data_IF_309890145624
#
_entry.id   IF_309890145624
#
_cell.length_a   1.000
_cell.length_b   1.000
_cell.length_c   1.000
_cell.angle_alpha   90.00
_cell.angle_beta   90.00
_cell.angle_gamma   90.00
#
_symmetry.space_group_name_H-M   'P 1'
#
loop_
_entity.id
_entity.type
_entity.pdbx_description
1 polymer ?
#
# COMPACT_ATOMS: atom_id res chain seq x y z
N UNK A 1 -16.21 -82.07 -67.24
CA UNK A 1 -17.06 -81.88 -65.95
C UNK A 1 -16.28 -81.81 -64.97
N UNK A 2 -14.34 -81.88 -64.75
CA UNK A 2 -13.61 -81.25 -64.57
C UNK A 2 -12.93 -79.80 -64.20
N UNK A 3 -13.34 -78.89 -65.18
CA UNK A 3 -12.95 -77.66 -65.52
C UNK A 3 -14.03 -76.61 -64.37
N UNK A 4 -15.38 -76.92 -64.40
CA UNK A 4 -16.88 -76.87 -63.49
C UNK A 4 -16.54 -76.53 -62.41
N UNK A 5 -15.53 -77.71 -61.62
CA UNK A 5 -15.91 -77.97 -59.77
C UNK A 5 -14.19 -77.51 -59.56
N UNK A 6 -13.33 -77.35 -60.60
CA UNK A 6 -12.22 -76.03 -60.96
C UNK A 6 -12.24 -74.75 -60.29
N UNK A 7 -13.14 -74.14 -61.43
CA UNK A 7 -14.23 -72.88 -60.86
C UNK A 7 -14.96 -72.69 -59.58
N UNK A 8 -15.64 -73.96 -59.10
CA UNK A 8 -16.20 -73.87 -57.94
C UNK A 8 -15.57 -73.57 -57.15
N UNK A 9 -14.56 -74.65 -56.71
CA UNK A 9 -13.47 -74.26 -56.11
C UNK A 9 -12.73 -73.59 -55.77
N UNK A 10 -12.25 -72.46 -56.98
CA UNK A 10 -10.94 -71.10 -56.93
C UNK A 10 -12.46 -70.31 -56.68
N UNK A 11 -13.63 -69.94 -56.95
CA UNK A 11 -14.35 -68.96 -56.52
C UNK A 11 -14.57 -69.31 -55.02
N UNK A 12 -15.17 -70.42 -54.67
CA UNK A 12 -15.13 -70.56 -53.03
C UNK A 12 -14.14 -70.37 -52.44
N UNK A 13 -12.80 -70.70 -52.68
CA UNK A 13 -11.56 -70.31 -51.93
C UNK A 13 -11.05 -68.82 -51.86
N UNK A 14 -11.53 -68.39 -53.26
CA UNK A 14 -11.77 -66.76 -53.28
C UNK A 14 -12.16 -66.00 -52.58
N UNK A 15 -13.10 -66.08 -52.19
CA UNK A 15 -14.28 -65.55 -51.53
C UNK A 15 -13.98 -65.69 -49.81
N UNK A 16 -13.50 -66.77 -49.66
CA UNK A 16 -13.03 -67.18 -48.35
C UNK A 16 -11.84 -66.07 -47.97
N UNK A 17 -10.84 -65.95 -48.57
CA UNK A 17 -9.12 -64.97 -48.83
C UNK A 17 -9.89 -63.72 -48.99
N UNK A 18 -10.43 -62.96 -49.50
CA UNK A 18 -11.46 -61.56 -49.43
C UNK A 18 -11.28 -61.19 -48.45
N UNK A 19 -12.62 -62.25 -47.54
CA UNK A 19 -13.18 -62.58 -46.10
C UNK A 19 -12.67 -62.06 -45.22
N UNK A 20 -11.66 -62.91 -45.18
CA UNK A 20 -10.73 -62.99 -44.09
C UNK A 20 -9.41 -61.75 -44.32
N UNK A 21 -9.11 -61.34 -45.38
CA UNK A 21 -8.21 -60.05 -45.74
C UNK A 21 -9.11 -59.02 -45.27
N UNK A 22 -10.54 -58.43 -45.53
CA UNK A 22 -11.62 -57.91 -44.99
C UNK A 22 -11.13 -57.97 -43.71
N UNK A 23 -11.57 -59.06 -42.83
CA UNK A 23 -11.85 -59.19 -41.53
C UNK A 23 -10.41 -59.08 -41.07
N UNK A 24 -9.27 -59.51 -41.32
CA UNK A 24 -8.22 -58.64 -40.62
C UNK A 24 -7.48 -57.33 -41.02
N UNK A 25 -7.82 -57.12 -42.07
CA UNK A 25 -7.58 -55.23 -42.34
C UNK A 25 -8.66 -54.51 -41.47
N UNK A 26 -9.55 -54.77 -41.57
CA UNK A 26 -10.92 -53.83 -40.62
C UNK A 26 -10.02 -54.49 -39.04
N UNK A 27 -9.87 -55.07 -38.46
CA UNK A 27 -9.58 -55.33 -36.82
C UNK A 27 -8.10 -54.62 -36.72
N UNK A 28 -7.26 -54.54 -37.38
CA UNK A 28 -6.17 -53.78 -37.74
C UNK A 28 -6.39 -52.36 -37.72
N UNK A 29 -7.53 -52.18 -38.41
CA UNK A 29 -7.55 -50.88 -38.81
C UNK A 29 -7.95 -49.88 -37.47
N UNK A 30 -9.22 -50.91 -36.96
CA UNK A 30 -9.81 -50.20 -35.71
C UNK A 30 -8.70 -50.74 -34.34
N UNK A 31 -7.72 -51.72 -34.20
CA UNK A 31 -6.71 -51.14 -33.08
C UNK A 31 -5.79 -50.27 -33.69
N UNK A 32 -5.44 -49.41 -34.53
CA UNK A 32 -4.76 -48.49 -34.83
C UNK A 32 -5.31 -47.32 -34.53
N UNK A 33 -6.48 -47.30 -34.92
CA UNK A 33 -7.46 -46.07 -34.86
C UNK A 33 -7.70 -46.21 -33.48
N UNK A 34 -7.80 -46.86 -32.28
CA UNK A 34 -8.26 -47.30 -31.05
C UNK A 34 -6.60 -46.64 -30.10
N UNK A 35 -5.76 -47.45 -30.64
CA UNK A 35 -4.32 -46.88 -30.19
C UNK A 35 -4.60 -45.39 -30.24
N UNK A 36 -4.07 -44.97 -31.48
CA UNK A 36 -4.24 -43.43 -32.20
C UNK A 36 -4.52 -43.12 -30.91
N UNK A 37 -5.85 -42.73 -30.71
CA UNK A 37 -7.33 -42.26 -29.71
C UNK A 37 -6.50 -42.48 -28.32
N UNK A 38 -6.04 -44.01 -28.01
CA UNK A 38 -5.68 -44.17 -26.76
C UNK A 38 -4.51 -42.87 -26.24
N UNK A 39 -3.37 -43.13 -27.25
CA UNK A 39 -2.60 -42.23 -26.94
C UNK A 39 -2.52 -41.09 -26.91
N UNK A 40 -3.39 -40.08 -28.44
CA UNK A 40 -4.17 -38.97 -27.65
C UNK A 40 -4.47 -38.27 -26.38
N UNK A 41 -5.34 -39.65 -25.80
CA UNK A 41 -5.61 -39.53 -24.60
C UNK A 41 -4.99 -39.35 -23.37
N UNK A 42 -3.97 -39.96 -23.28
CA UNK A 42 -2.73 -40.27 -22.46
C UNK A 42 -1.82 -39.36 -22.67
N UNK A 43 -2.11 -38.68 -23.99
CA UNK A 43 -1.52 -37.25 -24.10
C UNK A 43 -1.97 -36.09 -23.30
N UNK A 44 -3.28 -35.85 -24.10
CA UNK A 44 -4.17 -34.66 -23.36
C UNK A 44 -4.36 -34.83 -21.66
N UNK A 45 -4.28 -36.34 -21.34
CA UNK A 45 -4.45 -36.52 -19.75
C UNK A 45 -3.12 -35.64 -18.68
N UNK A 46 -1.74 -36.53 -19.68
CA UNK A 46 -0.64 -35.73 -19.26
C UNK A 46 -0.15 -34.20 -19.63
N UNK A 47 -0.66 -33.37 -20.25
CA UNK A 47 -0.49 -32.10 -20.66
C UNK A 47 -1.48 -30.70 -19.81
N UNK A 48 -2.66 -31.93 -19.41
CA UNK A 48 -3.86 -31.72 -18.18
C UNK A 48 -3.18 -31.40 -17.08
N UNK A 49 -2.60 -32.68 -16.76
CA UNK A 49 -2.19 -33.15 -15.18
C UNK A 49 -0.97 -32.04 -15.02
N UNK A 50 0.03 -31.80 -15.98
CA UNK A 50 1.32 -30.94 -15.95
C UNK A 50 0.84 -29.42 -15.73
N UNK A 51 -0.51 -29.03 -16.73
CA UNK A 51 -0.83 -27.77 -16.64
C UNK A 51 -1.38 -27.77 -15.37
N UNK A 52 -2.08 -28.50 -14.66
CA UNK A 52 -2.57 -28.27 -13.36
C UNK A 52 -1.99 -28.18 -12.09
N UNK A 53 -0.96 -29.20 -12.59
CA UNK A 53 0.35 -28.92 -11.57
C UNK A 53 1.29 -28.10 -11.63
N UNK A 54 1.25 -27.35 -12.40
CA UNK A 54 1.87 -26.00 -12.79
C UNK A 54 1.16 -24.77 -12.37
N UNK A 55 -0.16 -24.81 -12.34
CA UNK A 55 -0.76 -23.69 -11.87
C UNK A 55 -1.07 -23.75 -10.28
N UNK A 56 -1.03 -24.73 -10.08
CA UNK A 56 -1.15 -25.72 -8.05
C UNK A 56 0.16 -24.95 -7.96
N UNK A 57 1.05 -25.28 -8.27
CA UNK A 57 2.15 -24.65 -7.65
C UNK A 57 2.84 -23.33 -7.81
N UNK A 58 2.31 -22.37 -9.73
CA UNK A 58 2.47 -21.13 -9.26
C UNK A 58 1.65 -20.58 -8.09
N UNK A 59 0.24 -20.83 -7.86
CA UNK A 59 -0.50 -20.24 -6.43
C UNK A 59 0.04 -20.49 -5.39
N UNK A 60 0.28 -21.61 -5.00
CA UNK A 60 1.18 -22.12 -3.92
C UNK A 60 2.13 -20.76 -3.54
N UNK A 61 3.23 -20.47 -5.04
CA UNK A 61 4.62 -20.06 -4.74
C UNK A 61 3.49 -18.37 -4.52
N UNK A 62 2.85 -17.92 -5.39
CA UNK A 62 2.03 -16.76 -4.94
C UNK A 62 0.70 -16.33 -3.60
N UNK A 63 0.75 -17.25 -2.85
CA UNK A 63 0.88 -17.20 -1.89
C UNK A 63 1.37 -16.95 -0.65
N UNK A 64 2.61 -18.32 -0.52
CA UNK A 64 3.79 -17.94 0.03
C UNK A 64 4.29 -16.56 0.09
N UNK A 65 4.65 -15.79 -0.86
CA UNK A 65 5.43 -14.49 -1.51
C UNK A 65 4.13 -13.60 -0.61
N UNK A 66 2.80 -13.57 -0.92
CA UNK A 66 1.60 -12.74 -0.22
C UNK A 66 2.01 -13.31 1.56
N UNK A 67 1.78 -13.73 2.09
CA UNK A 67 2.17 -14.56 3.42
C UNK A 67 3.24 -13.54 3.63
N UNK A 68 4.84 -13.87 3.03
CA UNK A 68 6.04 -13.40 4.10
C UNK A 68 6.03 -11.69 3.79
N UNK A 69 5.05 -10.89 2.42
CA UNK A 69 5.04 -9.18 2.32
C UNK A 69 3.60 -9.07 3.63
N UNK A 70 3.16 -9.74 3.78
CA UNK A 70 2.36 -9.64 5.23
C UNK A 70 3.11 -9.70 6.52
N UNK A 71 3.68 -10.26 6.83
CA UNK A 71 4.78 -10.61 7.90
C UNK A 71 6.08 -9.16 7.92
N UNK A 72 6.08 -9.10 6.80
CA UNK A 72 7.40 -8.12 6.95
C UNK A 72 6.40 -7.13 7.26
N UNK A 73 4.84 -6.89 6.40
CA UNK A 73 4.32 -5.43 7.18
C UNK A 73 4.14 -5.38 8.67
N UNK A 74 3.57 -6.59 8.99
CA UNK A 74 3.32 -6.37 10.24
C UNK A 74 4.16 -5.77 10.83
N UNK A 75 5.51 -6.55 10.85
CA UNK A 75 7.15 -6.54 11.65
C UNK A 75 7.35 -5.09 11.26
N UNK A 76 7.11 -4.64 10.25
CA UNK A 76 7.17 -3.22 10.50
C UNK A 76 6.55 -2.09 10.88
N UNK A 77 5.32 -2.45 11.14
CA UNK A 77 3.97 -1.56 11.75
C UNK A 77 4.68 -1.66 13.08
N UNK A 78 4.54 -3.04 13.25
CA UNK A 78 4.74 -3.34 14.90
C UNK A 78 6.03 -1.98 15.40
N UNK A 79 6.71 -2.41 14.26
CA UNK A 79 8.11 -1.64 14.97
C UNK A 79 8.03 -0.29 15.08
N UNK A 80 7.80 0.15 14.01
CA UNK A 80 7.49 1.48 13.82
C UNK A 80 6.59 2.42 15.04
N UNK A 81 5.56 1.97 15.37
CA UNK A 81 5.05 2.35 16.45
C UNK A 81 5.38 2.23 18.15
N UNK A 82 6.33 1.09 17.60
CA UNK A 82 6.80 0.98 19.44
C UNK A 82 7.75 1.55 20.00
N UNK A 83 8.79 2.08 18.47
CA UNK A 83 9.55 2.98 18.54
C UNK A 83 8.99 4.55 18.76
N UNK A 84 7.62 4.54 18.17
CA UNK A 84 7.24 6.31 18.46
C UNK A 84 6.95 6.09 19.97
N UNK A 85 6.25 4.73 20.33
CA UNK A 85 5.98 4.92 22.20
C UNK A 85 7.11 5.10 22.42
N UNK A 86 7.90 4.55 22.55
CA UNK A 86 9.40 4.87 23.17
C UNK A 86 9.69 5.99 23.44
N UNK A 87 9.92 6.69 22.04
CA UNK A 87 10.28 7.64 22.26
C UNK A 87 9.59 8.85 22.86
N UNK A 88 8.55 8.55 22.84
CA UNK A 88 7.43 10.09 23.67
C UNK A 88 7.54 9.81 25.13
N UNK A 89 7.48 8.08 25.59
CA UNK A 89 7.49 7.71 26.75
C UNK A 89 9.27 7.91 27.41
N UNK A 90 10.25 8.04 26.71
CA UNK A 90 11.70 8.89 26.70
C UNK A 90 11.64 10.76 26.78
N UNK A 91 11.00 11.10 25.83
CA UNK A 91 11.00 12.06 25.80
C UNK A 91 10.26 13.25 27.08
N UNK A 92 9.06 12.16 27.53
CA UNK A 92 8.22 12.35 28.42
C UNK A 92 8.90 12.32 29.93
N UNK A 93 9.75 12.07 30.36
CA UNK A 93 10.36 11.39 31.08
C UNK A 93 11.51 12.60 31.73
N UNK A 94 11.56 13.64 31.18
CA UNK A 94 12.43 14.89 31.00
C UNK A 94 11.41 16.09 31.04
N UNK A 95 9.98 15.74 31.83
CA UNK A 95 8.48 16.97 31.83
C UNK A 95 8.95 17.45 33.18
N UNK A 96 9.37 18.52 33.28
CA UNK A 96 9.48 19.12 34.62
C UNK A 96 8.16 19.87 34.95
N UNK A 97 7.19 19.70 36.26
CA UNK A 97 5.99 20.17 36.99
C UNK A 97 5.95 21.90 36.41
N UNK A 98 7.38 22.21 36.83
CA UNK A 98 7.11 23.84 37.03
C UNK A 98 7.87 24.59 35.36
N UNK A 99 8.42 23.56 35.25
CA UNK A 99 9.64 24.34 33.59
C UNK A 99 8.82 23.80 32.63
N UNK A 100 7.94 22.85 32.82
CA UNK A 100 7.45 22.33 31.37
C UNK A 100 8.31 21.63 30.66
N UNK A 101 8.16 21.20 29.18
CA UNK A 101 9.41 20.10 28.81
C UNK A 101 9.99 21.52 27.96
N UNK A 102 10.98 21.41 27.79
CA UNK A 102 11.69 22.43 26.44
C UNK A 102 12.86 21.31 25.81
N UNK A 103 13.39 20.50 26.50
CA UNK A 103 14.08 19.61 26.02
C UNK A 103 13.73 19.25 24.29
N UNK A 104 14.63 18.44 23.53
CA UNK A 104 13.89 18.01 22.04
C UNK A 104 13.80 17.12 22.45
N UNK A 105 13.46 16.23 20.94
CA UNK A 105 12.98 14.92 20.74
C UNK A 105 14.41 13.91 21.12
N UNK A 106 14.53 12.98 21.50
CA UNK A 106 15.68 12.31 22.39
C UNK A 106 16.45 11.67 20.30
N UNK A 107 17.46 12.18 20.43
CA UNK A 107 18.12 12.37 19.55
C UNK A 107 18.90 10.94 18.83
N UNK A 108 18.82 10.16 19.74
CA UNK A 108 18.91 8.47 19.57
C UNK A 108 18.00 8.00 19.25
N UNK A 109 16.60 8.41 19.85
CA UNK A 109 15.30 7.78 19.63
C UNK A 109 15.04 8.20 17.75
N UNK A 110 14.99 8.87 17.48
CA UNK A 110 14.49 9.95 16.73
C UNK A 110 15.34 9.00 15.21
N UNK A 111 17.00 9.10 15.50
CA UNK A 111 17.99 8.39 14.62
C UNK A 111 17.28 7.00 14.26
N UNK A 112 16.71 6.28 15.61
CA UNK A 112 16.68 4.62 15.26
C UNK A 112 15.44 4.62 14.23
N UNK A 113 14.41 5.66 14.91
CA UNK A 113 12.92 5.68 14.10
C UNK A 113 13.37 6.01 12.71
N UNK A 114 14.19 6.95 12.36
CA UNK A 114 14.62 7.24 11.19
C UNK A 114 14.95 6.39 10.03
N UNK A 115 16.28 4.97 10.66
CA UNK A 115 16.73 4.31 10.38
C UNK A 115 15.77 3.05 10.15
N UNK A 116 14.61 2.72 11.26
CA UNK A 116 13.54 1.98 10.61
C UNK A 116 12.62 2.07 9.67
N UNK A 117 12.46 3.46 9.26
CA UNK A 117 11.66 4.18 8.24
C UNK A 117 12.31 4.32 7.21
N UNK A 118 13.56 3.95 6.75
CA UNK A 118 14.28 3.44 5.38
C UNK A 118 14.22 2.11 5.34
N UNK A 119 14.60 1.18 6.52
CA UNK A 119 14.39 0.17 6.72
C UNK A 119 13.17 -0.48 5.45
N UNK A 120 12.27 -0.62 6.31
CA UNK A 120 10.89 -0.51 5.99
C UNK A 120 9.91 0.05 4.82
N UNK A 121 11.10 1.02 3.92
CA UNK A 121 9.96 2.25 3.24
C UNK A 121 9.45 1.23 1.85
N UNK A 122 9.92 -0.03 2.05
CA UNK A 122 9.40 -0.65 0.45
C UNK A 122 7.65 -1.13 0.86
N UNK A 123 7.45 -1.39 2.26
CA UNK A 123 6.14 -1.72 3.28
C UNK A 123 5.37 -0.40 2.94
N UNK A 124 5.64 0.55 3.26
CA UNK A 124 4.84 1.79 3.36
C UNK A 124 4.25 2.44 2.26
N UNK A 125 3.24 2.13 1.82
CA UNK A 125 2.09 2.84 0.92
C UNK A 125 2.04 4.36 0.83
N UNK A 126 1.41 5.18 0.48
CA UNK A 126 1.24 5.99 0.17
C UNK A 126 0.62 7.29 1.75
N UNK A 127 -0.52 6.40 2.23
CA UNK A 127 -0.92 6.36 3.35
C UNK A 127 -0.12 6.40 4.36
N UNK A 128 0.63 5.41 4.72
CA UNK A 128 1.51 5.17 5.97
C UNK A 128 2.60 5.88 5.68
N UNK A 129 3.19 6.61 4.26
CA UNK A 129 4.42 7.60 4.54
C UNK A 129 3.80 9.02 4.90
N UNK A 130 2.74 9.52 4.13
CA UNK A 130 1.57 10.50 5.05
C UNK A 130 1.80 10.76 6.61
N UNK A 131 1.30 9.32 6.85
CA UNK A 131 0.85 9.51 8.28
C UNK A 131 2.17 9.83 9.18
N UNK A 132 3.82 8.80 8.50
CA UNK A 132 4.87 8.78 9.65
C UNK A 132 5.90 10.24 9.21
N UNK A 133 5.30 10.74 8.06
CA UNK A 133 5.77 11.86 7.85
C UNK A 133 5.42 13.20 8.79
N UNK A 134 4.18 13.42 9.51
CA UNK A 134 3.73 13.71 10.23
C UNK A 134 4.46 13.74 11.63
N UNK A 135 5.10 12.57 11.94
CA UNK A 135 5.28 12.28 13.35
C UNK A 135 7.15 13.08 12.93
N UNK A 136 7.25 12.74 11.44
CA UNK A 136 8.90 12.76 11.70
C UNK A 136 8.84 14.66 11.49
N UNK A 137 7.80 14.93 10.98
CA UNK A 137 7.79 16.36 11.16
C UNK A 137 7.45 17.30 12.11
N UNK A 138 6.81 16.69 13.42
CA UNK A 138 6.72 16.95 14.53
C UNK A 138 8.21 17.03 15.72
N UNK A 139 8.82 15.56 15.47
CA UNK A 139 10.61 15.42 15.50
C UNK A 139 10.88 16.64 15.58
N UNK A 140 11.43 16.93 14.08
CA UNK A 140 12.31 17.79 13.36
C UNK A 140 11.75 19.47 13.80
N UNK A 141 10.66 19.58 14.03
CA UNK A 141 10.22 20.99 14.96
C UNK A 141 10.42 21.30 16.02
N UNK A 142 10.94 20.21 16.88
CA UNK A 142 10.91 20.13 18.25
C UNK A 142 12.28 20.39 18.61
N UNK A 143 13.03 20.03 17.28
CA UNK A 143 14.85 21.03 17.52
C UNK A 143 15.03 22.29 17.54
N UNK A 144 15.98 22.97 18.50
CA UNK A 144 16.41 24.23 18.28
C UNK A 144 16.84 24.96 16.96
N UNK A 145 16.27 26.10 16.32
CA UNK A 145 16.45 26.58 15.71
C UNK A 145 16.78 28.03 15.73
N UNK A 146 17.95 28.45 14.66
CA UNK A 146 18.39 30.23 14.32
C UNK A 146 17.46 31.01 14.10
N UNK A 147 16.38 31.54 14.61
CA UNK A 147 15.86 33.10 14.07
C UNK A 147 16.45 33.95 13.14
N UNK A 148 18.11 33.80 13.46
CA UNK A 148 18.65 35.36 12.54
C UNK A 148 18.50 36.17 13.69
N UNK A 149 18.23 36.34 14.89
CA UNK A 149 18.70 37.74 15.69
C UNK A 149 19.85 37.43 16.12
N UNK A 150 20.43 36.77 16.53
CA UNK A 150 21.53 36.85 16.96
C UNK A 150 21.84 35.92 18.69
N UNK A 151 20.58 36.15 19.27
CA UNK A 151 20.29 34.95 20.45
C UNK A 151 20.45 33.19 20.31
N UNK A 152 20.70 33.29 21.61
CA UNK A 152 21.14 31.58 21.17
C UNK A 152 19.58 30.99 20.91
N UNK A 153 19.97 29.89 20.14
CA UNK A 153 18.88 29.11 19.38
C UNK A 153 17.28 28.68 20.30
N UNK A 154 16.84 29.36 19.61
CA UNK A 154 15.12 29.16 20.16
C UNK A 154 14.44 27.92 20.20
N UNK A 155 13.74 27.45 21.58
CA UNK A 155 13.58 26.30 21.34
C UNK A 155 12.25 26.45 21.82
N UNK A 156 11.01 25.84 20.95
CA UNK A 156 9.72 25.65 21.43
C UNK A 156 9.57 24.92 22.20
N UNK A 157 8.22 24.52 23.68
CA UNK A 157 7.33 23.87 24.14
C UNK A 157 7.54 22.42 23.62
N UNK A 158 8.47 21.29 24.00
CA UNK A 158 8.13 20.26 23.57
C UNK A 158 7.03 19.40 23.49
N UNK A 159 6.12 19.89 24.90
CA UNK A 159 4.84 19.06 25.41
C UNK A 159 3.93 19.34 24.50
N UNK A 160 3.43 20.10 23.41
CA UNK A 160 2.73 19.88 22.25
C UNK A 160 2.77 18.98 21.21
N UNK A 161 4.59 18.68 20.99
CA UNK A 161 4.75 17.94 19.99
C UNK A 161 4.20 16.45 20.38
N UNK A 162 4.44 16.32 21.86
CA UNK A 162 4.28 14.67 22.23
C UNK A 162 2.72 15.02 22.50
N UNK A 163 1.46 15.90 22.84
CA UNK A 163 0.51 15.66 22.39
C UNK A 163 0.10 15.27 21.54
N UNK A 164 0.87 16.42 20.11
CA UNK A 164 0.15 15.49 18.71
C UNK A 164 0.59 14.35 18.03
N UNK A 165 1.92 14.03 18.51
CA UNK A 165 2.09 12.26 18.32
C UNK A 165 1.20 11.43 19.34
N UNK A 166 0.82 11.48 20.62
CA UNK A 166 -0.27 10.59 21.01
C UNK A 166 -1.89 10.73 20.46
N UNK A 167 -2.10 12.24 19.72
CA UNK A 167 -3.40 12.15 18.89
C UNK A 167 -3.19 11.32 17.92
N UNK A 168 -1.80 11.12 17.07
CA UNK A 168 -1.44 10.60 15.57
C UNK A 168 -1.47 9.17 15.88
N UNK A 169 -0.44 8.56 16.81
CA UNK A 169 -0.42 7.60 17.38
C UNK A 169 -1.33 6.35 17.02
N UNK A 170 -3.18 6.27 18.06
CA UNK A 170 -3.60 5.52 17.78
C UNK A 170 -4.25 5.39 16.36
N UNK A 171 -4.07 6.26 15.62
CA UNK A 171 -4.65 6.78 14.38
C UNK A 171 -3.75 6.03 13.48
N UNK A 172 -2.66 5.93 13.65
CA UNK A 172 -1.62 5.68 12.93
C UNK A 172 -1.90 3.92 12.79
N UNK A 173 -1.67 3.14 13.87
CA UNK A 173 -2.15 2.21 14.24
C UNK A 173 -3.08 1.47 13.68
N UNK A 174 -4.57 1.97 13.76
CA UNK A 174 -5.51 2.14 12.85
C UNK A 174 -5.24 1.92 11.56
N UNK A 175 -4.84 2.82 10.86
CA UNK A 175 -4.68 2.35 9.53
C UNK A 175 -3.49 1.31 9.14
N UNK A 176 -2.34 1.56 9.80
CA UNK A 176 -1.58 0.12 9.86
C UNK A 176 -2.29 -1.21 9.65
N UNK A 177 -3.28 -1.37 11.09
CA UNK A 177 -4.29 -2.63 10.91
C UNK A 177 -5.31 -2.64 9.87
N UNK A 178 -5.72 -1.79 9.23
CA UNK A 178 -6.32 -1.90 7.76
C UNK A 178 -5.83 -2.60 6.47
N UNK A 179 -4.30 -1.74 6.54
CA UNK A 179 -3.46 -2.69 5.70
C UNK A 179 -2.88 -3.94 5.65
N UNK A 180 -2.97 -4.51 7.29
CA UNK A 180 -2.97 -6.02 7.50
C UNK A 180 -4.21 -6.74 7.48
N UNK A 181 -5.01 -6.48 7.03
CA UNK A 181 -6.53 -6.93 6.61
C UNK A 181 -7.51 -6.71 7.92
N UNK A 182 -7.05 -5.89 9.33
CA UNK A 182 -7.79 -6.10 10.63
C UNK A 182 -8.75 -5.02 10.26
N UNK A 183 -9.88 -5.61 11.42
CA UNK A 183 -10.68 -4.00 11.55
C UNK A 183 -10.16 -2.47 12.12
N UNK A 184 -10.13 -1.68 11.15
CA UNK A 184 -9.78 -0.53 11.39
C UNK A 184 -11.29 0.23 11.40
N UNK A 185 -10.90 1.75 11.82
CA UNK A 185 -11.95 3.19 12.19
C UNK A 185 -11.28 3.78 10.54
N UNK A 186 -12.46 4.08 9.29
CA UNK A 186 -11.95 4.78 8.32
C UNK A 186 -11.81 5.98 8.76
N UNK A 187 -12.20 6.86 9.74
CA UNK A 187 -12.44 7.96 9.81
C UNK A 187 -10.92 8.51 10.39
N UNK A 188 -9.93 7.18 10.94
CA UNK A 188 -8.68 7.70 11.86
C UNK A 188 -8.02 8.02 10.21
N UNK A 189 -8.22 7.67 8.91
CA UNK A 189 -7.26 8.03 8.09
C UNK A 189 -7.48 9.44 7.51
N UNK A 190 -8.71 9.91 7.47
CA UNK A 190 -9.50 11.02 7.05
C UNK A 190 -8.80 12.24 8.59
N UNK A 191 -9.14 12.21 9.75
CA UNK A 191 -8.28 12.62 10.69
C UNK A 191 -7.03 13.04 10.14
N UNK A 192 -5.96 11.72 9.69
CA UNK A 192 -4.51 12.25 9.70
C UNK A 192 -4.58 12.72 8.30
N UNK A 193 -5.16 12.59 7.43
CA UNK A 193 -5.45 13.06 5.92
C UNK A 193 -5.69 14.77 5.82
N UNK A 194 -6.13 15.16 6.77
CA UNK A 194 -6.76 16.58 7.11
C UNK A 194 -5.89 17.05 7.72
N UNK A 195 -5.56 16.66 9.23
CA UNK A 195 -4.48 16.94 9.48
C UNK A 195 -2.89 17.31 8.78
N UNK A 196 -2.32 16.36 7.81
CA UNK A 196 -1.72 16.66 6.94
C UNK A 196 -1.89 17.89 6.01
N UNK A 197 -3.10 17.91 5.72
CA UNK A 197 -3.76 19.09 4.78
C UNK A 197 -3.37 20.52 5.59
N UNK A 198 -3.85 20.21 6.25
CA UNK A 198 -3.73 21.60 7.38
C UNK A 198 -2.33 22.09 7.45
N UNK A 199 -1.75 21.19 7.63
CA UNK A 199 0.19 21.46 8.62
C UNK A 199 0.88 21.67 7.19
N UNK A 200 0.31 21.26 5.96
CA UNK A 200 0.79 21.40 4.47
C UNK A 200 0.64 23.31 4.39
N UNK A 201 -0.62 23.40 4.31
CA UNK A 201 -1.08 25.06 3.95
C UNK A 201 -0.60 26.24 4.98
N UNK A 202 -0.65 25.64 6.28
CA UNK A 202 -0.34 26.72 7.25
C UNK A 202 1.55 26.66 7.73
N UNK A 203 1.96 25.39 7.34
CA UNK A 203 3.28 25.23 7.61
C UNK A 203 4.28 26.08 6.39
N UNK A 204 4.01 26.13 5.26
CA UNK A 204 4.97 26.83 4.19
C UNK A 204 4.23 28.30 3.92
N UNK A 205 5.22 29.19 3.48
CA UNK A 205 5.26 30.78 3.02
C UNK A 205 5.01 30.90 1.52
N UNK A 206 4.09 31.01 0.95
CA UNK A 206 3.87 31.09 -0.84
C UNK A 206 2.59 32.35 -1.05
N UNK A 207 2.92 33.39 -0.70
CA UNK A 207 1.89 34.76 -0.43
C UNK A 207 1.20 34.54 -1.99
N UNK A 208 1.80 34.57 -2.86
CA UNK A 208 0.83 33.95 -4.52
C UNK A 208 -0.26 33.49 -4.44
N UNK A 209 -0.15 32.42 -3.47
CA UNK A 209 -1.37 31.30 -3.43
C UNK A 209 -2.29 31.74 -2.35
N UNK A 210 -1.73 32.34 -1.39
CA UNK A 210 -2.67 32.48 0.20
C UNK A 210 -1.88 31.70 1.03
N UNK A 211 -0.90 31.37 0.98
CA UNK A 211 -0.15 30.27 2.09
C UNK A 211 1.05 30.67 2.66
N UNK A 212 0.92 30.79 4.36
CA UNK A 212 -0.47 30.62 4.68
C UNK A 212 -2.16 31.12 4.84
N UNK A 213 -2.65 30.18 4.63
CA UNK A 213 -4.56 30.52 4.93
C UNK A 213 -4.38 31.84 6.17
N UNK A 214 -5.81 32.55 5.66
CA UNK A 214 -5.86 33.80 6.36
C UNK A 214 -7.67 33.11 6.77
N UNK A 215 -8.06 33.96 7.42
CA UNK A 215 -9.57 33.14 8.41
C UNK A 215 -9.41 31.38 8.63
N UNK A 216 -10.61 31.07 8.12
CA UNK A 216 -11.53 29.59 8.98
C UNK A 216 -10.37 28.42 8.90
N UNK A 217 -9.48 28.19 7.93
CA UNK A 217 -8.20 27.32 7.88
C UNK A 217 -6.99 27.74 8.16
N UNK A 218 -6.81 28.93 9.26
CA UNK A 218 -5.33 29.78 9.61
C UNK A 218 -5.49 28.78 11.24
N UNK A 219 -4.41 28.21 11.01
CA UNK A 219 -4.25 27.60 12.59
C UNK A 219 -2.86 27.98 13.28
N UNK A 220 -2.74 29.05 12.92
CA UNK A 220 -1.45 29.82 13.75
C UNK A 220 -1.39 29.95 15.31
N UNK A 221 -2.52 29.81 15.67
CA UNK A 221 -2.98 30.13 17.36
C UNK A 221 -2.92 28.14 17.70
N UNK A 222 -3.73 27.09 16.81
CA UNK A 222 -3.72 26.48 17.28
C UNK A 222 -2.89 25.36 17.67
N UNK A 223 -2.74 24.55 18.92
CA UNK A 223 -1.49 23.86 19.30
C UNK A 223 -2.53 22.33 19.17
N UNK A 224 -3.46 22.04 19.31
CA UNK A 224 -4.31 20.89 19.69
C UNK A 224 -4.37 20.15 18.12
N UNK A 225 -3.97 19.18 17.68
CA UNK A 225 -4.11 18.12 16.40
C UNK A 225 -5.60 18.04 16.76
N UNK A 226 -6.32 17.62 17.25
CA UNK A 226 -7.78 17.11 17.04
C UNK A 226 -8.61 18.38 16.80
N UNK A 227 -8.17 19.97 17.40
CA UNK A 227 -8.73 21.43 17.37
C UNK A 227 -8.27 21.53 15.48
N UNK A 228 -7.00 21.30 14.97
CA UNK A 228 -6.92 21.18 14.24
C UNK A 228 -7.94 20.40 12.90
N UNK A 229 -7.59 19.29 12.97
CA UNK A 229 -8.61 18.35 12.63
C UNK A 229 -10.09 18.74 12.22
N UNK A 230 -10.39 19.21 12.94
CA UNK A 230 -12.38 19.71 13.09
C UNK A 230 -11.91 21.05 11.99
N UNK A 231 -11.46 22.14 12.44
CA UNK A 231 -11.27 23.13 11.05
C UNK A 231 -11.32 22.40 9.79
N UNK A 232 -10.33 21.55 9.48
CA UNK A 232 -10.08 20.90 8.62
C UNK A 232 -11.15 20.75 8.11
N UNK A 233 -12.31 19.95 8.81
CA UNK A 233 -13.30 18.97 8.48
C UNK A 233 -14.37 20.00 7.79
N UNK A 234 -14.32 21.05 8.93
CA UNK A 234 -15.64 22.17 9.08
C UNK A 234 -15.40 22.99 7.71
N UNK A 235 -14.46 22.75 6.93
CA UNK A 235 -13.78 23.40 5.94
C UNK A 235 -13.44 22.75 4.77
N UNK A 236 -13.84 21.26 4.95
CA UNK A 236 -12.98 20.44 3.70
C UNK A 236 -13.07 20.89 2.38
N UNK A 237 -14.06 21.67 1.82
CA UNK A 237 -14.07 21.80 0.49
C UNK A 237 -12.84 23.68 -0.31
N UNK A 238 -12.82 24.28 1.42
CA UNK A 238 -11.96 24.94 0.83
C UNK A 238 -10.77 24.77 1.24
N UNK A 239 -10.39 23.93 1.93
CA UNK A 239 -8.99 23.24 1.56
C UNK A 239 -8.52 22.39 1.22
N UNK A 240 -9.43 21.42 0.40
CA UNK A 240 -9.36 20.82 -0.75
C UNK A 240 -9.09 22.24 -1.91
N UNK A 241 -9.77 23.10 -2.16
CA UNK A 241 -9.57 23.69 -3.19
C UNK A 241 -7.88 24.71 -3.45
N UNK A 242 -7.99 24.77 -1.78
CA UNK A 242 -6.27 25.62 -1.18
C UNK A 242 -5.39 24.36 -1.87
N UNK A 243 -5.32 23.16 -1.41
CA UNK A 243 -4.42 22.34 -1.74
C UNK A 243 -4.02 22.42 -3.46
N UNK A 244 -5.40 22.13 -3.80
CA UNK A 244 -5.05 22.08 -5.30
C UNK A 244 -4.40 23.08 -6.00
N UNK A 245 -4.77 24.58 -5.69
CA UNK A 245 -4.14 25.47 -6.05
C UNK A 245 -2.44 25.63 -5.52
N UNK A 246 -2.50 25.24 -4.67
CA UNK A 246 -1.03 24.87 -3.78
C UNK A 246 -0.25 23.98 -4.73
N UNK A 247 -0.50 23.18 -5.42
CA UNK A 247 -0.27 22.12 -6.19
C UNK A 247 -0.07 22.60 -7.56
N UNK A 248 -1.00 23.33 -8.02
CA UNK A 248 -0.63 23.52 -9.32
C UNK A 248 0.52 24.60 -9.16
N UNK A 249 0.63 25.13 -8.41
CA UNK A 249 1.92 26.75 -8.14
C UNK A 249 2.95 25.79 -7.76
N UNK A 250 3.17 25.01 -7.49
CA UNK A 250 4.72 24.13 -7.59
C UNK A 250 4.72 23.36 -8.28
N UNK A 251 3.65 23.18 -9.52
CA UNK A 251 4.37 22.30 -10.18
C UNK A 251 4.52 23.06 -11.26
N UNK A 252 4.55 24.55 -11.44
CA UNK A 252 5.38 25.19 -12.64
C UNK A 252 6.94 25.46 -12.77
N UNK A 253 7.24 25.17 -14.47
CA UNK A 253 8.41 25.45 -14.07
C UNK A 253 9.43 26.16 -13.78
N UNK A 254 10.55 25.04 -12.78
CA UNK A 254 11.85 25.62 -12.34
C UNK A 254 11.39 24.94 -10.74
N UNK A 255 10.88 24.25 -10.60
CA UNK A 255 10.30 23.92 -9.03
C UNK A 255 11.05 23.98 -7.81
N UNK A 256 10.85 24.74 -7.16
CA UNK A 256 11.69 25.22 -5.96
C UNK A 256 11.73 24.29 -4.82
N UNK A 257 11.01 23.28 -4.43
CA UNK A 257 10.54 22.35 -3.36
C UNK A 257 10.23 21.15 -3.95
N UNK A 258 10.43 20.28 -4.39
CA UNK A 258 10.33 18.74 -4.72
C UNK A 258 9.76 18.12 -3.29
N UNK A 259 10.14 18.43 -2.42
CA UNK A 259 9.26 17.73 -1.17
C UNK A 259 7.95 17.93 -1.02
N UNK A 260 7.76 19.43 -1.04
CA UNK A 260 6.56 20.11 -0.70
C UNK A 260 5.56 19.55 -1.78
N UNK A 261 5.83 19.34 -2.74
CA UNK A 261 4.88 19.37 -3.93
C UNK A 261 4.49 17.53 -3.66
N UNK A 262 6.01 16.74 -3.46
CA UNK A 262 5.20 15.42 -3.49
C UNK A 262 4.61 14.90 -2.17
N UNK A 263 4.71 16.17 -0.88
CA UNK A 263 3.97 15.84 0.17
C UNK A 263 2.31 16.46 0.03
N UNK A 264 2.49 17.44 -1.10
CA UNK A 264 0.51 17.92 -1.16
C UNK A 264 0.02 16.54 -2.17
N UNK A 265 0.57 16.05 -3.36
CA UNK A 265 0.16 15.59 -3.95
C UNK A 265 -0.01 13.83 -3.33
N UNK A 266 0.47 13.68 -2.27
CA UNK A 266 0.16 12.07 -1.86
C UNK A 266 -0.88 12.93 -0.84
N UNK A 267 -0.97 13.58 0.01
CA UNK A 267 -1.94 14.68 0.88
C UNK A 267 -3.39 14.25 -0.02
N UNK A 268 -3.33 15.22 -1.40
CA UNK A 268 -4.49 14.93 -2.15
C UNK A 268 -5.18 13.53 -2.48
N UNK A 269 -4.11 12.71 -2.85
CA UNK A 269 -4.39 11.28 -3.34
C UNK A 269 -5.07 10.77 -2.16
N UNK A 270 -4.56 11.00 -1.06
CA UNK A 270 -5.68 10.36 0.27
C UNK A 270 -6.89 10.85 0.32
N UNK A 271 -6.89 11.91 0.17
CA UNK A 271 -7.78 12.82 0.91
C UNK A 271 -9.21 12.16 -0.26
N UNK A 272 -8.54 12.24 -1.24
CA UNK A 272 -9.77 12.05 -2.53
C UNK A 272 -10.24 10.94 -2.69
N UNK A 273 -9.05 9.99 -2.26
CA UNK A 273 -9.68 8.47 -1.81
C UNK A 273 -10.53 7.94 -0.15
N UNK A 274 -10.60 9.04 0.88
CA UNK A 274 -11.31 8.86 1.49
C UNK A 274 -12.58 9.73 1.43
N UNK A 275 -13.09 10.87 0.16
CA UNK A 275 -14.01 11.46 0.22
C UNK A 275 -15.04 10.48 -0.60
N UNK A 276 -14.08 9.95 -1.63
CA UNK A 276 -14.73 8.54 -2.38
C UNK A 276 -15.59 7.30 -1.75
N UNK A 277 -14.48 7.19 -0.38
CA UNK A 277 -15.45 5.62 0.25
C UNK A 277 -16.26 6.38 0.94
N UNK A 278 -16.17 7.26 1.86
CA UNK A 278 -17.58 8.18 2.33
C UNK A 278 -18.78 8.01 1.35
N UNK A 279 -18.78 8.84 0.27
CA UNK A 279 -19.74 8.98 -0.83
C UNK A 279 -20.55 7.48 -1.05
N UNK A 280 -19.86 6.33 -0.99
CA UNK A 280 -20.26 5.63 -1.25
C UNK A 280 -20.97 4.28 -0.26
N UNK A 281 -20.90 5.16 0.80
CA UNK A 281 -21.33 4.59 2.49
C UNK A 281 -22.50 4.89 2.84
N UNK A 282 -23.15 6.21 1.83
CA UNK A 282 -24.15 7.21 2.32
C UNK A 282 -25.64 6.96 1.33
#
# INVERSE_FOLDING_TARGET
>A
MEYLLSILSGGLSGAVLVWLAKGWISERLKQSIQHEYAEKLESYKTELNSKVEAIKHENQVSQLRTSLFFDHQRDAFAALITKMAQINKEWMSHYDPEEGLYEPVPSSGRREFEELFYQHQLFLDEECLMALSLVKDAYIRSLPFDDGSGAPPHQDESSQHISYIEYLQPRIASVFRSKIGVESDPQHLMDIAVLSAIELVNGYRFLDVDIPPKGNLSTRRIKDASDKVKIGLDNIDELISLLRNFEEYLSRDGGWIHEAQLKIKQTLNVLDKCLINQSTRT
#
